data_IF_511498754126
#
_entry.id   IF_511498754126
#
_cell.length_a   1.000
_cell.length_b   1.000
_cell.length_c   1.000
_cell.angle_alpha   90.00
_cell.angle_beta   90.00
_cell.angle_gamma   90.00
#
_symmetry.space_group_name_H-M   'P 1'
#
loop_
_entity.id
_entity.type
_entity.pdbx_description
1 polymer ?
#
# COMPACT_ATOMS: atom_id res chain seq x y z
N UNK A 1 19.09 32.34 4.96
CA UNK A 1 17.63 32.23 4.82
C UNK A 1 16.92 31.07 3.71
N UNK A 2 16.65 30.27 3.89
CA UNK A 2 15.99 28.97 3.02
C UNK A 2 14.51 29.36 2.84
N UNK A 3 13.97 29.69 1.35
CA UNK A 3 13.06 30.08 1.23
C UNK A 3 11.95 29.04 1.78
N UNK A 4 10.79 28.93 2.59
CA UNK A 4 9.95 27.93 2.66
C UNK A 4 9.12 27.91 1.50
N UNK A 5 8.91 27.82 0.22
CA UNK A 5 8.18 27.49 -0.51
C UNK A 5 8.15 26.39 -1.40
N UNK A 6 7.51 25.07 -0.50
CA UNK A 6 7.15 24.04 -1.29
C UNK A 6 6.46 23.00 -0.53
N UNK A 7 5.84 23.67 0.13
CA UNK A 7 4.58 22.89 1.03
C UNK A 7 3.55 22.09 -0.35
N UNK A 8 3.93 21.06 -1.30
CA UNK A 8 2.92 20.68 -2.06
C UNK A 8 2.23 19.69 -1.00
N UNK A 9 1.01 20.30 -1.23
CA UNK A 9 -0.28 20.46 -0.31
C UNK A 9 -0.96 18.71 -1.19
N UNK A 10 0.00 17.64 -0.12
CA UNK A 10 -0.67 16.14 -0.23
C UNK A 10 -2.12 16.05 0.44
N UNK A 11 -3.40 17.04 -0.13
CA UNK A 11 -4.25 16.70 0.23
C UNK A 11 -4.43 15.10 -0.25
N UNK A 12 -4.61 14.71 0.85
CA UNK A 12 -4.82 13.12 0.57
C UNK A 12 -6.32 12.78 0.19
N UNK A 13 -6.55 12.64 -0.86
CA UNK A 13 -7.65 12.58 -1.87
C UNK A 13 -7.86 10.76 -1.19
N UNK A 14 -8.25 10.79 0.02
CA UNK A 14 -8.55 9.56 0.14
C UNK A 14 -9.52 9.33 -0.69
N UNK A 15 -9.45 8.45 -1.61
CA UNK A 15 -10.46 8.12 -2.55
C UNK A 15 -11.22 6.64 -2.38
N UNK A 16 -12.36 7.28 -2.39
CA UNK A 16 -13.39 5.94 -2.30
C UNK A 16 -13.55 4.83 -2.59
N UNK A 17 -12.79 3.70 -1.65
CA UNK A 17 -12.20 2.43 -2.30
C UNK A 17 -13.23 1.79 -1.95
N UNK A 18 -13.94 1.89 -3.40
CA UNK A 18 -15.26 0.86 -3.19
C UNK A 18 -14.83 -0.84 -3.84
N UNK A 19 -14.96 -1.85 -2.85
CA UNK A 19 -14.98 -3.24 -3.36
C UNK A 19 -15.51 -3.21 -4.75
N UNK A 20 -14.30 -3.69 -5.57
CA UNK A 20 -14.80 -4.34 -6.88
C UNK A 20 -13.69 -2.85 -8.05
N UNK A 21 -13.65 -1.99 -7.22
CA UNK A 21 -12.84 -0.67 -8.42
C UNK A 21 -11.07 -1.45 -8.59
N UNK A 22 -11.00 -1.27 -9.87
CA UNK A 22 -9.52 -1.74 -10.69
C UNK A 22 -8.49 -0.24 -9.76
N UNK A 23 -7.22 -1.30 -9.36
CA UNK A 23 -6.01 -1.02 -8.81
C UNK A 23 -5.44 -0.08 -9.69
N UNK A 24 -5.58 1.72 -9.34
CA UNK A 24 -4.70 2.51 -9.86
C UNK A 24 -3.23 2.40 -9.75
N UNK A 25 -2.37 2.99 -10.05
CA UNK A 25 -1.25 3.24 -9.77
C UNK A 25 -0.76 4.19 -8.64
N UNK A 26 -1.36 4.88 -8.28
CA UNK A 26 -1.68 5.74 -6.73
C UNK A 26 -1.32 4.52 -5.99
N UNK A 27 -2.55 3.75 -5.83
CA UNK A 27 -3.02 3.21 -4.71
C UNK A 27 -1.86 1.99 -5.03
N UNK A 28 -1.17 0.95 -6.03
CA UNK A 28 0.24 0.78 -5.53
C UNK A 28 1.32 1.48 -5.00
N UNK A 29 1.30 2.54 -5.98
CA UNK A 29 2.61 3.63 -5.11
C UNK A 29 2.41 3.48 -3.73
N UNK A 30 0.83 3.79 -2.90
CA UNK A 30 0.92 3.57 -1.89
C UNK A 30 0.84 2.57 -1.12
N UNK A 31 0.62 1.55 -1.21
CA UNK A 31 1.17 0.26 -1.04
C UNK A 31 2.72 0.25 -0.96
N UNK A 32 3.60 0.33 -1.83
CA UNK A 32 4.87 0.04 -1.84
C UNK A 32 5.45 0.58 -0.70
N UNK A 33 5.08 2.29 -0.59
CA UNK A 33 5.33 2.98 0.90
C UNK A 33 4.80 2.59 1.26
N UNK A 34 3.58 2.23 2.45
CA UNK A 34 3.48 1.29 3.56
C UNK A 34 4.60 0.08 3.89
N UNK A 35 4.95 -0.69 2.72
CA UNK A 35 5.77 -1.94 2.62
C UNK A 35 6.97 -1.43 3.34
N UNK A 36 7.70 0.12 2.42
CA UNK A 36 8.89 0.27 3.06
C UNK A 36 8.85 1.04 4.31
N UNK A 37 7.83 1.44 4.67
CA UNK A 37 7.49 2.26 6.20
C UNK A 37 7.66 1.46 6.79
N UNK A 38 6.90 0.06 6.85
CA UNK A 38 6.84 -0.94 8.04
C UNK A 38 8.02 -1.47 8.27
N UNK A 39 9.33 -1.78 7.10
CA UNK A 39 10.70 -2.29 7.04
C UNK A 39 11.62 -0.88 8.25
N UNK A 40 11.28 0.42 8.07
CA UNK A 40 12.04 1.10 8.34
C UNK A 40 11.74 1.29 9.84
N UNK A 41 10.50 1.01 10.48
CA UNK A 41 9.93 1.42 11.93
C UNK A 41 10.36 -0.22 12.46
N UNK A 42 10.42 -1.09 11.80
CA UNK A 42 10.29 -2.45 12.29
C UNK A 42 9.47 -3.24 12.99
N UNK A 43 8.01 -2.71 12.31
CA UNK A 43 6.95 -3.54 12.16
C UNK A 43 6.30 -4.30 11.68
N UNK A 44 7.28 -4.64 10.62
CA UNK A 44 6.76 -5.91 9.40
C UNK A 44 6.63 -7.26 9.94
N UNK A 45 6.43 -7.51 11.39
CA UNK A 45 5.50 -8.69 11.61
C UNK A 45 4.81 -8.26 12.82
N UNK A 46 4.05 -7.06 12.83
CA UNK A 46 2.95 -6.81 13.76
C UNK A 46 1.64 -7.23 12.92
N UNK A 47 0.36 -7.71 13.68
CA UNK A 47 -0.80 -7.90 12.70
C UNK A 47 -0.85 -6.32 12.02
N UNK A 48 -1.49 -6.41 10.48
CA UNK A 48 -2.33 -5.57 10.40
C UNK A 48 -3.05 -4.81 10.79
N UNK A 49 -3.99 -5.30 11.50
CA UNK A 49 -5.09 -4.74 12.47
C UNK A 49 -3.79 -3.76 13.29
N UNK A 50 -3.15 -3.94 14.07
CA UNK A 50 -2.82 -3.17 14.52
C UNK A 50 -1.92 -1.71 14.70
N UNK A 51 -1.26 -2.20 12.96
CA UNK A 51 -0.95 -1.39 12.13
C UNK A 51 -1.72 -0.19 11.79
N UNK A 52 -2.67 -0.33 11.87
CA UNK A 52 -3.88 0.41 11.62
C UNK A 52 -4.53 0.83 12.72
N UNK A 53 -4.39 0.60 14.29
CA UNK A 53 -5.05 0.93 15.43
C UNK A 53 -4.16 2.58 15.60
N UNK A 54 -5.17 3.50 16.28
CA UNK A 54 -4.63 5.25 16.31
C UNK A 54 -3.93 5.30 17.78
N UNK A 55 -3.14 3.95 18.15
CA UNK A 55 -2.33 4.81 18.71
C UNK A 55 -1.51 5.16 18.35
N UNK A 56 -1.07 6.31 18.60
CA UNK A 56 -0.09 7.87 18.31
C UNK A 56 1.07 7.11 17.34
N UNK A 57 1.90 6.20 17.22
CA UNK A 57 2.66 5.92 15.84
C UNK A 57 2.24 5.23 14.84
N UNK A 58 1.52 5.14 14.53
CA UNK A 58 0.81 4.64 13.19
C UNK A 58 -0.30 5.18 11.93
N UNK A 59 -0.42 6.41 12.69
CA UNK A 59 -1.01 7.30 11.98
C UNK A 59 -1.29 7.16 10.39
N UNK A 60 0.46 6.87 9.86
CA UNK A 60 0.90 6.99 8.78
C UNK A 60 -0.26 5.87 7.87
N UNK A 61 -0.55 4.56 8.07
CA UNK A 61 -1.31 3.67 7.81
C UNK A 61 -2.64 3.89 7.31
N UNK A 62 -3.26 4.32 8.48
CA UNK A 62 -4.77 4.45 8.53
C UNK A 62 -5.21 6.21 7.35
N UNK A 63 -3.84 7.40 7.25
CA UNK A 63 -3.64 8.29 6.53
C UNK A 63 -3.46 7.92 5.21
N UNK A 64 -2.79 6.54 4.74
CA UNK A 64 -2.56 6.75 3.55
C UNK A 64 -3.57 5.87 2.76
N UNK A 65 -4.33 4.92 3.79
CA UNK A 65 -5.01 4.40 2.89
C UNK A 65 -6.06 3.32 3.89
N UNK A 66 -7.45 2.80 3.61
CA UNK A 66 -8.41 1.94 4.71
C UNK A 66 -7.57 0.92 5.16
N UNK A 67 -7.58 -0.11 6.14
CA UNK A 67 -7.05 -1.10 6.14
C UNK A 67 -7.45 -2.05 5.81
N UNK A 68 -9.38 -2.31 5.01
CA UNK A 68 -10.11 -3.18 3.93
C UNK A 68 -9.23 -3.37 2.67
N UNK A 69 -8.51 -1.97 2.04
CA UNK A 69 -8.17 -1.87 0.99
C UNK A 69 -7.01 -2.15 0.86
N UNK A 70 -6.24 -1.98 1.95
CA UNK A 70 -4.56 -2.72 1.91
C UNK A 70 -4.81 -4.13 1.93
N UNK A 71 -5.75 -4.23 3.34
CA UNK A 71 -5.72 -5.87 3.11
C UNK A 71 -5.95 -6.84 2.00
N UNK A 72 -6.91 -6.11 1.17
CA UNK A 72 -7.46 -6.76 0.29
C UNK A 72 -6.03 -6.79 -0.90
N UNK A 73 -5.43 -5.39 -1.27
CA UNK A 73 -4.57 -5.64 -2.01
C UNK A 73 -3.84 -6.43 -1.78
N UNK A 74 -3.20 -6.70 -0.69
CA UNK A 74 -1.93 -7.50 -0.45
C UNK A 74 -2.75 -9.12 -0.66
N UNK A 75 -3.88 -9.13 -0.42
CA UNK A 75 -4.34 -10.53 -1.03
C UNK A 75 -4.28 -11.23 -2.66
N UNK A 76 -4.56 -9.61 -3.13
CA UNK A 76 -4.92 -10.30 -4.73
C UNK A 76 -3.96 -9.54 -5.66
N UNK A 77 -2.31 -8.97 -4.98
CA UNK A 77 -1.49 -8.73 -5.49
C UNK A 77 -1.04 -9.84 -6.44
N UNK A 78 -0.45 -9.53 -7.62
CA UNK A 78 0.05 -10.30 -8.33
C UNK A 78 1.21 -9.68 -9.49
N UNK A 79 2.19 -10.76 -10.04
CA UNK A 79 3.26 -10.28 -10.84
C UNK A 79 3.30 -10.63 -12.39
N UNK A 80 2.42 -11.63 -12.06
CA UNK A 80 2.35 -12.57 -13.70
C UNK A 80 0.83 -12.61 -14.28
N UNK A 81 0.76 -11.99 -15.86
CA UNK A 81 -0.27 -13.35 -16.04
C UNK A 81 -0.91 -14.14 -16.11
N UNK A 82 -2.00 -14.56 -15.80
CA UNK A 82 -2.37 -16.27 -15.48
C UNK A 82 -2.93 -16.59 -17.07
N UNK A 83 -2.99 -15.69 -18.20
CA UNK A 83 -3.66 -16.14 -19.26
C UNK A 83 -2.23 -16.72 -20.16
N UNK A 84 -0.83 -15.66 -19.56
CA UNK A 84 0.32 -16.08 -20.17
C UNK A 84 1.11 -16.99 -19.64
N UNK A 85 0.87 -17.74 -18.67
CA UNK A 85 1.83 -18.77 -17.84
C UNK A 85 2.55 -19.81 -18.27
N UNK A 86 4.10 -19.29 -19.01
CA UNK A 86 4.42 -21.00 -19.51
C UNK A 86 4.04 -21.40 -18.71
N UNK A 87 4.39 -23.08 -19.15
CA UNK A 87 3.84 -23.96 -17.97
C UNK A 87 5.31 -24.65 -17.46
N UNK A 88 6.62 -24.31 -18.18
CA UNK A 88 7.50 -24.34 -18.23
C UNK A 88 8.47 -23.97 -17.19
N UNK A 89 8.48 -22.60 -17.27
CA UNK A 89 8.82 -21.98 -16.05
C UNK A 89 8.48 -21.93 -15.02
N UNK A 90 8.80 -22.29 -13.97
CA UNK A 90 8.48 -22.49 -12.16
C UNK A 90 8.68 -21.65 -11.75
N UNK A 91 9.10 -20.76 -11.84
CA UNK A 91 9.37 -18.74 -11.55
C UNK A 91 8.92 -17.72 -11.94
N UNK A 92 8.15 -18.17 -13.26
CA UNK A 92 7.28 -17.42 -13.64
C UNK A 92 6.20 -16.70 -12.60
N UNK A 93 5.44 -17.17 -11.98
CA UNK A 93 4.38 -16.71 -10.80
C UNK A 93 5.16 -15.28 -9.87
N UNK A 94 6.65 -15.13 -9.71
CA UNK A 94 7.13 -14.21 -9.19
C UNK A 94 7.82 -12.91 -9.83
#
# INVERSE_FOLDING_TARGET
MYNSNNCSSWSLTCHQYNEGEDVDRIQLEAILRLLMQSGIVHNNHESVTNLCNIIDSLLIYHATMPLHCFRNLLKFLRFYDRQRRDKTDRLAPI
#
